data_IF_003938206791
#
_entry.id   IF_003938206791
#
_cell.length_a   1.000
_cell.length_b   1.000
_cell.length_c   1.000
_cell.angle_alpha   90.00
_cell.angle_beta   90.00
_cell.angle_gamma   90.00
#
_symmetry.space_group_name_H-M   'P 1'
#
loop_
_entity.id
_entity.type
_entity.pdbx_description
1 polymer ?
#
# COMPACT_ATOMS: atom_id res chain seq x y z
N UNK A 1 -5.47 -1.97 -13.38
CA UNK A 1 -5.44 -1.70 -12.06
C UNK A 1 -6.58 -3.00 -11.29
N UNK A 2 -6.10 -4.06 -10.45
CA UNK A 2 -7.34 -4.28 -9.94
C UNK A 2 -7.17 -4.32 -8.18
N UNK A 3 -8.63 -4.27 -7.64
CA UNK A 3 -8.54 -4.54 -6.54
C UNK A 3 -8.38 -5.63 -5.75
N UNK A 4 -7.55 -5.82 -4.93
CA UNK A 4 -7.70 -7.19 -4.26
C UNK A 4 -8.44 -7.62 -2.90
N UNK A 5 -8.13 -6.28 -2.31
CA UNK A 5 -9.30 -6.41 -1.02
C UNK A 5 -9.36 -4.89 -0.51
N UNK A 6 -10.24 -4.90 0.39
CA UNK A 6 -10.78 -3.73 1.11
C UNK A 6 -11.01 -3.69 2.40
N UNK A 7 -10.91 -3.30 3.44
CA UNK A 7 -11.16 -3.43 4.88
C UNK A 7 -11.27 -1.86 5.23
N UNK A 8 -12.61 -1.58 6.17
CA UNK A 8 -13.06 -0.28 6.44
C UNK A 8 -11.87 -0.44 8.00
N UNK A 9 -11.36 1.03 8.47
CA UNK A 9 -10.38 0.99 9.58
C UNK A 9 -10.41 2.62 9.72
N UNK A 10 -10.46 3.37 11.12
CA UNK A 10 -10.41 4.39 11.40
C UNK A 10 -10.91 5.04 11.07
N UNK A 11 -12.14 5.01 10.12
CA UNK A 11 -13.09 6.25 9.63
C UNK A 11 -12.06 5.80 8.03
N UNK A 12 -11.35 5.61 7.51
CA UNK A 12 -10.80 5.58 6.25
C UNK A 12 -11.05 3.64 5.88
N UNK A 13 -10.11 3.69 4.57
CA UNK A 13 -10.20 2.97 3.77
C UNK A 13 -8.72 2.45 3.48
N UNK A 14 -8.13 0.29 3.79
CA UNK A 14 -7.23 -0.13 3.31
C UNK A 14 -7.51 -1.04 2.81
N UNK A 15 -6.72 -0.74 1.85
CA UNK A 15 -7.02 -1.59 0.33
C UNK A 15 -5.77 -2.15 0.02
N UNK A 16 -5.89 -2.99 -0.92
CA UNK A 16 -4.91 -3.73 -1.49
C UNK A 16 -5.26 -3.69 -3.07
N UNK A 17 -3.89 -3.55 -3.65
CA UNK A 17 -4.05 -3.00 -5.43
C UNK A 17 -3.13 -4.53 -6.67
N UNK A 18 -3.57 -4.79 -7.71
CA UNK A 18 -2.46 -5.43 -8.08
C UNK A 18 -2.71 -4.39 -9.72
N UNK A 19 -1.36 -4.31 -9.97
CA UNK A 19 -1.06 -3.79 -11.14
C UNK A 19 -0.39 -4.72 -11.78
N UNK A 20 -0.03 -4.33 -13.33
CA UNK A 20 1.21 -5.02 -14.20
C UNK A 20 2.15 -3.71 -14.18
N UNK A 21 3.71 -3.59 -13.67
CA UNK A 21 4.43 -3.04 -13.39
C UNK A 21 5.26 -2.54 -14.63
N UNK A 22 5.05 -1.66 -15.68
CA UNK A 22 6.07 -1.60 -16.88
C UNK A 22 7.82 -1.84 -16.45
N UNK A 23 7.48 -1.17 -15.56
CA UNK A 23 10.09 -0.99 -14.84
C UNK A 23 10.08 -2.20 -14.74
N UNK A 24 9.22 -2.88 -14.01
CA UNK A 24 9.36 -4.71 -13.79
C UNK A 24 9.07 -5.72 -14.32
N UNK A 25 8.47 -5.03 -15.27
CA UNK A 25 7.59 -6.16 -16.24
C UNK A 25 6.50 -7.34 -15.66
N UNK A 26 6.47 -6.97 -14.49
CA UNK A 26 5.70 -8.44 -13.93
C UNK A 26 4.58 -7.86 -12.85
N UNK A 27 3.92 -8.69 -12.69
CA UNK A 27 2.31 -8.11 -11.72
C UNK A 27 2.86 -7.75 -10.16
N UNK A 28 2.67 -6.33 -10.03
CA UNK A 28 2.90 -5.94 -9.13
C UNK A 28 2.13 -5.97 -7.86
N UNK A 29 2.04 -6.16 -6.21
CA UNK A 29 0.47 -5.99 -5.08
C UNK A 29 1.05 -4.66 -4.70
N UNK A 30 0.54 -3.55 -4.05
CA UNK A 30 0.63 -2.79 -3.36
C UNK A 30 -0.47 -2.87 -2.27
N UNK A 31 -0.51 -2.28 -1.01
CA UNK A 31 -1.02 -2.04 -0.14
C UNK A 31 -1.11 0.15 0.00
N UNK A 32 -2.22 0.41 0.05
CA UNK A 32 -2.92 1.88 0.55
C UNK A 32 -3.83 2.19 1.70
N UNK A 33 -3.53 2.93 2.45
CA UNK A 33 -4.65 3.70 3.25
C UNK A 33 -4.87 4.93 2.95
N UNK A 34 -6.40 5.16 3.07
CA UNK A 34 -7.10 6.32 2.53
C UNK A 34 -7.51 6.60 3.40
N UNK A 35 -6.96 8.09 4.17
CA UNK A 35 -7.65 8.52 5.32
C UNK A 35 -9.06 8.75 5.25
N UNK A 36 -10.03 9.46 6.07
CA UNK A 36 -11.02 9.91 6.15
C UNK A 36 -11.19 11.07 5.46
N UNK A 37 -12.07 11.56 4.47
CA UNK A 37 -11.90 13.01 3.63
C UNK A 37 -12.07 13.72 4.48
N UNK A 38 -11.08 15.30 4.63
CA UNK A 38 -11.68 15.57 6.03
C UNK A 38 -11.73 17.15 5.13
N UNK A 39 -10.90 17.64 3.78
CA UNK A 39 -11.55 18.63 3.09
C UNK A 39 -11.72 18.05 1.62
N UNK A 40 -11.57 18.98 0.57
CA UNK A 40 -11.77 18.92 -0.96
C UNK A 40 -10.35 18.92 -1.47
N UNK A 41 -8.99 19.13 -1.01
CA UNK A 41 -8.04 18.98 -1.15
C UNK A 41 -7.45 17.46 -1.47
N UNK A 42 -6.52 17.26 -2.38
CA UNK A 42 -6.22 16.17 -1.60
C UNK A 42 -4.94 16.04 -0.66
N UNK A 43 -5.11 14.76 -0.18
CA UNK A 43 -3.97 14.55 1.04
C UNK A 43 -2.59 14.29 0.76
N UNK A 44 -1.75 14.56 1.86
CA UNK A 44 -0.40 14.70 1.43
C UNK A 44 -0.49 12.64 1.20
N UNK A 45 0.94 12.73 0.54
CA UNK A 45 1.09 10.99 0.68
C UNK A 45 2.48 10.29 1.15
N UNK A 46 2.39 9.65 1.97
CA UNK A 46 3.67 8.83 2.64
C UNK A 46 3.75 7.61 1.86
N UNK A 47 5.08 7.42 1.52
CA UNK A 47 5.25 5.82 0.82
C UNK A 47 6.72 5.58 1.83
N UNK A 48 5.78 4.11 2.22
CA UNK A 48 6.23 3.33 3.07
C UNK A 48 7.29 1.91 2.49
N UNK A 49 8.48 2.09 2.78
CA UNK A 49 9.45 1.04 2.13
C UNK A 49 9.85 -0.19 3.26
N UNK A 50 9.02 -1.48 3.33
CA UNK A 50 9.48 -2.49 4.05
C UNK A 50 11.13 -2.87 3.73
N UNK A 51 11.11 -3.67 5.07
CA UNK A 51 12.70 -4.42 4.90
C UNK A 51 12.74 -5.68 4.41
N UNK A 52 13.83 -6.00 4.22
CA UNK A 52 14.03 -7.34 4.16
C UNK A 52 12.58 -8.73 4.54
N UNK A 53 12.11 -9.52 3.52
CA UNK A 53 11.44 -10.14 4.12
C UNK A 53 10.18 -10.07 3.98
N UNK A 54 9.74 -9.11 3.48
CA UNK A 54 8.29 -8.26 4.20
C UNK A 54 7.81 -8.10 2.59
N UNK A 55 6.50 -7.89 2.39
CA UNK A 55 5.88 -7.69 1.74
C UNK A 55 4.56 -6.41 2.20
N UNK A 56 3.51 -6.27 1.01
CA UNK A 56 2.72 -4.83 1.79
C UNK A 56 1.70 -4.80 2.64
N UNK A 57 1.60 -6.30 3.06
CA UNK A 57 0.71 -6.41 4.43
C UNK A 57 1.88 -6.54 5.57
N UNK A 58 3.12 -6.10 5.33
CA UNK A 58 3.62 -6.35 7.12
C UNK A 58 2.74 -5.14 7.48
N UNK A 59 3.98 -4.24 6.84
CA UNK A 59 3.34 -3.05 7.77
C UNK A 59 2.08 -2.15 8.05
N UNK A 60 0.61 -2.98 7.27
CA UNK A 60 -0.59 -2.54 7.26
C UNK A 60 -0.84 -3.11 8.08
N UNK A 61 -0.56 -4.51 8.56
CA UNK A 61 -1.21 -5.24 9.60
C UNK A 61 -0.52 -5.06 11.07
N UNK A 62 0.45 -4.32 11.02
CA UNK A 62 1.89 -4.66 12.26
C UNK A 62 2.44 -3.55 12.91
N UNK A 63 2.06 -2.39 12.01
CA UNK A 63 2.63 -0.75 12.23
C UNK A 63 1.56 -0.13 13.41
N UNK A 64 0.29 -0.49 13.54
CA UNK A 64 -1.23 0.57 13.65
C UNK A 64 -0.65 2.53 13.27
N UNK A 65 -0.29 2.34 11.91
CA UNK A 65 -0.14 3.74 11.55
C UNK A 65 -1.10 4.28 11.38
N UNK A 66 -2.37 3.44 10.73
CA UNK A 66 -3.32 3.79 10.01
C UNK A 66 -4.48 4.80 11.06
N UNK A 67 -4.08 4.69 12.48
CA UNK A 67 -4.76 5.52 13.68
C UNK A 67 -4.01 6.91 13.17
N UNK A 68 -3.13 7.17 13.12
CA UNK A 68 -2.46 8.45 13.23
C UNK A 68 -2.51 9.09 12.02
N UNK A 69 -2.22 7.97 11.11
CA UNK A 69 -2.43 8.05 9.21
C UNK A 69 -3.87 9.41 8.97
N UNK A 70 -4.91 8.51 9.90
CA UNK A 70 -6.55 9.06 9.85
C UNK A 70 -6.32 10.42 10.36
N UNK A 71 -5.79 10.15 11.70
CA UNK A 71 -5.82 11.74 12.44
C UNK A 71 -5.54 12.81 11.84
N UNK A 72 -4.35 12.81 10.95
CA UNK A 72 -3.34 13.88 10.23
C UNK A 72 -3.41 14.07 8.59
N UNK A 73 -4.83 12.97 8.55
CA UNK A 73 -5.08 13.10 7.11
C UNK A 73 -4.21 12.50 5.86
N UNK A 74 -3.12 11.39 6.37
CA UNK A 74 -2.03 11.17 5.54
C UNK A 74 -2.74 9.96 4.94
N UNK A 75 -2.60 9.93 3.35
CA UNK A 75 -2.60 8.52 2.55
C UNK A 75 -1.46 7.72 3.11
N UNK A 76 -1.46 6.69 3.02
CA UNK A 76 0.56 5.50 3.16
C UNK A 76 0.07 4.89 2.02
N UNK A 77 0.89 5.05 1.76
CA UNK A 77 1.33 3.78 0.15
C UNK A 77 2.56 2.73 0.66
N UNK A 78 2.47 1.54 0.27
CA UNK A 78 3.11 0.25 0.61
C UNK A 78 3.35 -0.82 -0.29
N UNK A 79 4.27 -0.39 -1.43
CA UNK A 79 5.08 -1.36 -2.35
C UNK A 79 5.40 -2.75 -1.25
N UNK A 80 5.24 -3.64 -2.46
CA UNK A 80 6.10 -5.37 -2.54
C UNK A 80 7.75 -4.50 -2.34
N UNK A 81 8.56 -5.25 -1.68
CA UNK A 81 9.82 -5.16 -1.57
C UNK A 81 10.77 -5.66 -3.16
N UNK A 82 10.15 -6.24 -3.66
CA UNK A 82 11.18 -6.83 -4.57
C UNK A 82 9.65 -7.46 -5.85
N UNK A 83 10.13 -7.46 -7.09
CA UNK A 83 9.29 -8.40 -8.61
C UNK A 83 8.83 -9.77 -7.53
N UNK A 84 7.44 -10.27 -8.39
CA UNK A 84 6.72 -11.97 -8.04
C UNK A 84 6.72 -12.23 -9.31
N UNK A 85 6.86 -13.34 -9.08
CA UNK A 85 6.18 -14.95 -10.00
C UNK A 85 7.69 -15.84 -10.47
N UNK A 86 7.25 -16.78 -11.05
CA UNK A 86 7.56 -17.71 -11.85
C UNK A 86 8.91 -17.07 -12.71
N UNK A 87 8.62 -16.18 -13.50
CA UNK A 87 9.44 -15.62 -15.26
C UNK A 87 10.56 -14.60 -14.23
N UNK A 88 10.73 -14.00 -13.09
CA UNK A 88 11.64 -13.23 -12.56
C UNK A 88 12.62 -14.18 -12.33
N UNK A 89 13.91 -13.76 -13.10
CA UNK A 89 15.25 -13.64 -12.85
C UNK A 89 15.76 -13.44 -12.03
N UNK A 90 16.02 -14.58 -10.85
CA UNK A 90 17.08 -13.69 -10.08
C UNK A 90 18.54 -13.92 -10.77
N UNK A 91 18.99 -12.36 -10.42
CA UNK A 91 20.39 -12.20 -10.83
C UNK A 91 21.58 -13.36 -10.52
#
# INVERSE_FOLDING_TARGET
MEMLEEHRCFGGWQQRWRHHAATLNCAMTFSIFLPPTQDNEPPPVLYWLSGLTCNDENFATKAGAQRIAAELGIVLVMPDTSPRGEQIRQR
#
